data_IF_044568818454
#
_entry.id   IF_044568818454
#
_cell.length_a   1.000
_cell.length_b   1.000
_cell.length_c   1.000
_cell.angle_alpha   90.00
_cell.angle_beta   90.00
_cell.angle_gamma   90.00
#
_symmetry.space_group_name_H-M   'P 1'
#
loop_
_entity.id
_entity.type
_entity.pdbx_description
1 polymer ?
#
# COMPACT_ATOMS: atom_id res chain seq x y z
N UNK A 1 56.44 66.17 22.63
CA UNK A 1 56.04 64.76 21.58
C UNK A 1 54.78 64.28 21.17
N UNK A 2 53.90 64.57 20.75
CA UNK A 2 53.75 63.61 19.40
C UNK A 2 52.89 62.52 20.00
N UNK A 3 51.32 63.24 19.17
CA UNK A 3 50.82 62.54 18.15
C UNK A 3 49.42 61.63 18.31
N UNK A 4 48.51 61.14 18.41
CA UNK A 4 47.58 60.82 17.89
C UNK A 4 47.41 59.41 17.54
N UNK A 5 46.07 59.29 18.14
CA UNK A 5 45.01 58.45 17.38
C UNK A 5 43.78 58.92 17.46
N UNK A 6 43.27 59.65 16.23
CA UNK A 6 42.25 59.02 15.34
C UNK A 6 41.60 57.70 15.47
N UNK A 7 40.47 57.42 15.46
CA UNK A 7 39.57 56.38 15.21
C UNK A 7 38.69 55.34 15.98
N UNK A 8 37.65 56.30 15.82
CA UNK A 8 36.16 54.85 16.20
C UNK A 8 34.73 55.77 17.21
N UNK A 9 34.38 56.64 16.25
CA UNK A 9 33.09 56.86 16.31
C UNK A 9 32.82 56.18 15.52
N UNK A 10 31.24 55.31 15.19
CA UNK A 10 30.76 54.36 14.42
C UNK A 10 30.66 53.26 15.24
N UNK A 11 29.89 53.01 15.71
CA UNK A 11 28.93 51.82 16.07
C UNK A 11 27.53 52.32 17.14
N UNK A 12 26.69 53.12 16.72
CA UNK A 12 25.60 53.22 17.38
C UNK A 12 24.64 51.84 17.33
N UNK A 13 24.58 50.93 18.17
CA UNK A 13 24.14 49.86 17.37
C UNK A 13 22.68 50.20 18.24
N UNK A 14 21.77 50.03 16.77
CA UNK A 14 20.42 50.66 16.99
C UNK A 14 19.74 49.03 17.11
N UNK A 15 19.31 49.34 18.34
CA UNK A 15 18.34 47.83 18.80
C UNK A 15 16.78 48.25 18.19
N UNK A 16 16.27 47.35 17.29
CA UNK A 16 14.93 47.65 16.95
C UNK A 16 13.65 46.65 18.10
N UNK A 17 12.79 48.04 18.67
CA UNK A 17 12.06 47.88 20.09
C UNK A 17 11.12 46.52 19.38
N UNK A 18 11.16 45.56 20.38
CA UNK A 18 9.92 44.49 20.55
C UNK A 18 8.90 44.56 20.30
N UNK A 19 8.54 43.71 19.43
CA UNK A 19 7.02 43.82 18.91
C UNK A 19 6.00 43.32 20.07
N UNK A 20 5.00 44.65 20.43
CA UNK A 20 4.17 44.02 21.47
C UNK A 20 2.87 42.82 21.17
N UNK A 21 3.03 41.76 21.99
CA UNK A 21 2.27 40.61 21.37
C UNK A 21 0.94 41.26 22.20
N UNK A 22 0.37 41.53 20.80
CA UNK A 22 -1.19 42.06 21.32
C UNK A 22 -2.25 40.85 21.54
N UNK A 23 -2.30 40.22 22.64
CA UNK A 23 -3.57 39.52 23.57
C UNK A 23 -5.10 39.31 22.55
N UNK A 24 -5.05 38.68 21.86
CA UNK A 24 -6.63 38.54 21.35
C UNK A 24 -7.28 37.75 21.51
N UNK A 25 -7.57 36.87 22.40
CA UNK A 25 -8.51 35.46 22.59
C UNK A 25 -9.51 35.31 21.66
N UNK A 26 -9.14 34.66 20.42
CA UNK A 26 -10.29 34.49 19.18
C UNK A 26 -10.09 32.61 19.54
N UNK A 27 -11.74 32.16 19.90
CA UNK A 27 -12.06 31.18 19.63
C UNK A 27 -11.64 30.59 18.28
N UNK A 28 -11.14 29.96 17.67
CA UNK A 28 -11.31 29.46 16.88
C UNK A 28 -11.19 27.85 16.71
N UNK A 29 -12.22 27.06 16.23
CA UNK A 29 -12.99 26.19 16.09
C UNK A 29 -12.48 26.31 14.79
N UNK A 30 -11.35 25.74 14.36
CA UNK A 30 -10.64 25.06 13.16
C UNK A 30 -11.25 23.85 12.39
N UNK A 31 -12.21 23.20 12.24
CA UNK A 31 -12.86 22.18 11.01
C UNK A 31 -11.41 22.09 10.17
N UNK A 32 -10.82 20.72 10.24
CA UNK A 32 -10.11 20.19 9.57
C UNK A 32 -10.78 19.91 8.20
N UNK A 33 -10.80 21.13 7.11
CA UNK A 33 -10.85 20.89 5.88
C UNK A 33 -10.16 20.27 5.56
N UNK A 34 -10.80 18.71 5.02
CA UNK A 34 -10.45 17.32 4.50
C UNK A 34 -10.51 18.12 3.14
N UNK A 35 -9.63 18.03 2.29
CA UNK A 35 -9.44 18.64 1.04
C UNK A 35 -10.39 17.54 0.23
N UNK A 36 -11.04 17.73 -0.37
CA UNK A 36 -12.34 17.07 -0.76
C UNK A 36 -11.88 16.93 -2.51
N UNK A 37 -11.74 15.45 -2.45
CA UNK A 37 -11.21 14.92 -4.13
C UNK A 37 -11.77 16.14 -5.48
N UNK A 38 -13.36 16.34 -5.08
CA UNK A 38 -13.57 17.22 -6.16
C UNK A 38 -13.26 18.10 -6.29
N UNK A 39 -13.03 19.02 -4.80
CA UNK A 39 -12.14 20.52 -4.51
C UNK A 39 -10.66 20.88 -5.73
N UNK A 40 -9.79 19.35 -5.18
CA UNK A 40 -8.91 19.42 -6.14
C UNK A 40 -8.64 18.89 -7.74
N UNK A 41 -9.99 18.50 -7.62
CA UNK A 41 -10.15 18.04 -9.42
C UNK A 41 -10.61 19.36 -9.98
N UNK A 42 -11.43 19.99 -9.81
CA UNK A 42 -12.36 21.36 -10.32
C UNK A 42 -11.14 22.72 -10.08
N UNK A 43 -9.42 22.35 -9.62
CA UNK A 43 -8.87 23.41 -9.73
C UNK A 43 -7.77 23.38 -10.57
N UNK A 44 -7.92 21.81 -11.64
CA UNK A 44 -7.24 22.16 -13.37
C UNK A 44 -7.38 23.36 -13.87
N UNK A 45 -6.39 23.48 -14.87
CA UNK A 45 -6.06 24.02 -16.17
C UNK A 45 -7.60 24.13 -16.35
N UNK A 46 -7.79 25.81 -16.50
CA UNK A 46 -9.41 25.63 -17.44
C UNK A 46 -9.25 26.12 -19.00
N UNK A 47 -9.81 25.17 -19.31
CA UNK A 47 -9.79 24.76 -21.11
C UNK A 47 -9.88 26.05 -21.73
N UNK A 48 -8.97 26.74 -22.67
CA UNK A 48 -9.07 27.66 -23.25
C UNK A 48 -10.80 27.39 -24.26
N UNK A 49 -10.86 28.56 -24.79
CA UNK A 49 -12.36 28.31 -25.40
C UNK A 49 -12.20 27.98 -26.91
N UNK A 50 -10.68 27.93 -27.53
CA UNK A 50 -10.05 26.91 -28.42
C UNK A 50 -10.15 25.81 -28.65
N UNK A 51 -9.78 25.10 -27.35
CA UNK A 51 -9.15 24.16 -27.14
C UNK A 51 -10.68 23.17 -26.45
N UNK A 52 -11.40 24.05 -25.85
CA UNK A 52 -13.25 23.23 -25.64
C UNK A 52 -13.57 22.81 -26.51
N UNK A 53 -13.08 23.64 -28.28
CA UNK A 53 -13.98 23.60 -29.74
C UNK A 53 -13.87 21.77 -29.98
N UNK A 54 -14.89 21.26 -30.18
CA UNK A 54 -14.53 19.96 -30.87
C UNK A 54 -13.94 20.11 -32.26
N UNK A 55 -12.88 19.27 -32.52
CA UNK A 55 -12.60 19.58 -34.20
C UNK A 55 -13.90 19.61 -34.90
N UNK A 56 -14.08 20.25 -35.87
CA UNK A 56 -14.98 20.39 -37.15
C UNK A 56 -15.24 18.91 -37.23
N UNK A 57 -16.40 17.89 -37.55
CA UNK A 57 -16.69 16.75 -37.84
C UNK A 57 -15.75 17.22 -39.61
N UNK A 58 -14.85 16.04 -39.67
CA UNK A 58 -15.15 16.23 -41.90
C UNK A 58 -16.58 16.24 -42.60
N UNK A 59 -16.53 17.37 -43.40
CA UNK A 59 -17.40 17.36 -44.02
C UNK A 59 -17.53 16.27 -44.94
N UNK A 60 -18.49 15.40 -45.04
CA UNK A 60 -18.89 14.55 -46.58
C UNK A 60 -19.16 15.48 -47.28
N UNK A 61 -18.37 14.94 -48.47
CA UNK A 61 -18.57 16.18 -50.31
C UNK A 61 -19.77 14.87 -50.24
N UNK A 62 -20.55 15.69 -50.39
CA UNK A 62 -22.20 14.31 -51.31
C UNK A 62 -21.80 14.38 -52.78
N UNK A 63 -20.79 13.61 -53.81
CA UNK A 63 -20.96 13.97 -54.56
C UNK A 63 -21.74 12.83 -55.00
N UNK A 64 -22.76 12.94 -55.17
CA UNK A 64 -24.13 12.18 -55.32
C UNK A 64 -24.35 11.28 -56.89
N UNK A 65 -23.20 10.36 -56.49
CA UNK A 65 -22.52 10.15 -57.64
C UNK A 65 -21.84 8.52 -56.91
N UNK A 66 -21.82 8.12 -55.67
CA UNK A 66 -21.24 6.96 -55.25
C UNK A 66 -22.68 5.69 -55.35
N UNK A 67 -22.90 5.32 -56.25
CA UNK A 67 -23.49 3.89 -56.62
C UNK A 67 -23.82 3.29 -55.28
N UNK A 68 -25.73 3.71 -55.60
CA UNK A 68 -26.44 2.68 -54.61
C UNK A 68 -26.39 1.12 -55.97
N UNK A 69 -25.73 0.86 -56.46
CA UNK A 69 -25.77 -0.40 -56.99
C UNK A 69 -25.09 -1.87 -56.39
N UNK A 70 -24.83 -1.61 -55.35
CA UNK A 70 -23.90 -3.24 -54.47
C UNK A 70 -25.25 -3.67 -53.54
N UNK A 71 -26.75 -3.26 -53.23
CA UNK A 71 -27.49 -3.68 -52.69
C UNK A 71 -26.87 -5.51 -52.89
N UNK A 72 -26.08 -5.78 -52.02
CA UNK A 72 -25.77 -7.33 -51.77
C UNK A 72 -26.85 -8.04 -50.88
N UNK A 73 -27.44 -8.91 -51.41
CA UNK A 73 -28.39 -9.69 -51.23
C UNK A 73 -27.91 -10.01 -49.78
N UNK A 74 -29.12 -9.27 -49.17
CA UNK A 74 -29.50 -9.97 -47.88
C UNK A 74 -29.85 -10.89 -47.16
N UNK A 75 -29.42 -11.69 -47.86
CA UNK A 75 -29.17 -13.31 -47.15
C UNK A 75 -29.21 -13.75 -45.84
N UNK A 76 -29.27 -12.80 -44.69
CA UNK A 76 -29.28 -12.70 -43.45
C UNK A 76 -30.83 -13.41 -42.88
N UNK A 77 -30.56 -14.79 -42.77
CA UNK A 77 -31.87 -15.19 -41.80
C UNK A 77 -31.83 -13.80 -40.69
N UNK A 78 -32.90 -12.92 -41.05
CA UNK A 78 -33.37 -11.75 -40.43
C UNK A 78 -34.24 -11.85 -39.31
N UNK A 79 -34.48 -12.71 -38.59
CA UNK A 79 -34.83 -13.62 -37.35
C UNK A 79 -34.22 -14.10 -36.73
N UNK A 80 -33.03 -13.53 -35.81
CA UNK A 80 -32.90 -14.41 -34.35
C UNK A 80 -34.28 -14.27 -33.59
N UNK A 81 -35.19 -15.51 -33.66
CA UNK A 81 -35.92 -16.18 -32.86
C UNK A 81 -35.49 -15.90 -31.34
N UNK A 82 -36.04 -15.81 -30.30
CA UNK A 82 -35.52 -15.62 -29.07
C UNK A 82 -36.17 -16.71 -28.73
N UNK A 83 -35.24 -17.78 -27.79
CA UNK A 83 -35.89 -19.11 -27.49
C UNK A 83 -37.26 -19.14 -26.66
N UNK A 84 -38.44 -19.96 -26.97
CA UNK A 84 -39.69 -19.44 -25.45
C UNK A 84 -39.25 -19.75 -23.99
N UNK A 85 -38.12 -20.18 -23.83
CA UNK A 85 -37.67 -20.26 -22.72
C UNK A 85 -37.11 -19.53 -21.77
N UNK A 86 -36.52 -17.97 -22.54
CA UNK A 86 -35.72 -17.07 -22.49
C UNK A 86 -36.12 -16.25 -21.47
N UNK A 87 -38.00 -15.95 -20.78
CA UNK A 87 -37.91 -15.68 -19.55
C UNK A 87 -37.97 -16.43 -18.36
N UNK A 88 -37.52 -17.98 -18.75
CA UNK A 88 -37.43 -18.82 -17.58
C UNK A 88 -35.83 -18.65 -17.51
N UNK A 89 -35.15 -18.25 -17.75
CA UNK A 89 -33.58 -18.33 -17.93
C UNK A 89 -33.41 -17.60 -16.46
N UNK A 90 -32.19 -17.60 -15.49
CA UNK A 90 -31.90 -16.60 -14.42
C UNK A 90 -30.58 -15.29 -15.23
N UNK A 91 -29.92 -15.76 -16.63
CA UNK A 91 -29.19 -15.21 -16.94
C UNK A 91 -29.84 -15.19 -18.57
N UNK A 92 -30.54 -14.34 -19.19
CA UNK A 92 -31.05 -14.16 -20.38
C UNK A 92 -29.71 -12.99 -21.48
N UNK A 93 -28.96 -12.74 -21.04
CA UNK A 93 -27.92 -12.32 -22.30
C UNK A 93 -26.21 -12.18 -21.57
N UNK A 94 -25.46 -12.51 -22.38
CA UNK A 94 -23.80 -13.35 -22.34
C UNK A 94 -23.63 -12.13 -21.26
N UNK A 95 -23.88 -10.74 -21.42
CA UNK A 95 -23.09 -9.45 -20.55
C UNK A 95 -23.71 -9.82 -18.87
N UNK A 96 -24.69 -10.35 -18.99
CA UNK A 96 -25.48 -10.47 -17.04
C UNK A 96 -24.34 -11.31 -16.76
N UNK A 97 -24.19 -12.51 -17.47
CA UNK A 97 -23.58 -13.97 -17.28
C UNK A 97 -21.84 -13.20 -16.71
N UNK A 98 -21.69 -12.31 -17.60
CA UNK A 98 -19.85 -12.16 -17.42
C UNK A 98 -20.28 -10.93 -16.37
N UNK A 99 -21.46 -10.17 -15.89
CA UNK A 99 -21.29 -9.66 -14.38
C UNK A 99 -21.69 -10.52 -13.61
N UNK A 100 -21.96 -11.48 -13.37
CA UNK A 100 -22.66 -12.62 -12.38
C UNK A 100 -21.56 -13.23 -11.78
N UNK A 101 -20.45 -13.74 -12.99
CA UNK A 101 -19.10 -14.55 -12.64
C UNK A 101 -18.11 -13.29 -12.25
N UNK A 102 -17.48 -12.69 -12.45
CA UNK A 102 -17.56 -11.21 -11.98
C UNK A 102 -18.00 -10.90 -10.54
N UNK A 103 -18.63 -10.91 -10.01
CA UNK A 103 -19.49 -10.69 -8.70
C UNK A 103 -19.23 -11.59 -7.95
N UNK A 104 -19.51 -13.09 -8.14
CA UNK A 104 -18.88 -14.28 -7.82
C UNK A 104 -17.68 -14.34 -7.72
N UNK A 105 -16.66 -14.38 -8.52
CA UNK A 105 -15.49 -14.33 -8.34
C UNK A 105 -15.29 -13.38 -7.29
N UNK A 106 -15.55 -11.93 -7.30
CA UNK A 106 -15.38 -10.83 -6.18
C UNK A 106 -15.75 -11.61 -4.91
N UNK A 107 -16.66 -11.80 -4.84
CA UNK A 107 -17.12 -12.54 -3.47
C UNK A 107 -16.34 -13.58 -3.16
N UNK A 108 -15.86 -14.25 -3.89
CA UNK A 108 -14.98 -15.76 -3.37
C UNK A 108 -13.67 -15.18 -2.68
N UNK A 109 -13.28 -14.10 -3.53
CA UNK A 109 -11.86 -13.48 -3.19
C UNK A 109 -11.98 -12.94 -1.73
N UNK A 110 -13.49 -11.66 -1.39
CA UNK A 110 -13.26 -11.34 -0.22
C UNK A 110 -13.66 -12.45 0.75
N UNK A 111 -13.95 -13.48 0.61
CA UNK A 111 -14.26 -14.59 1.81
C UNK A 111 -12.91 -15.38 1.82
N UNK A 112 -11.95 -15.63 0.41
CA UNK A 112 -11.11 -15.96 0.93
C UNK A 112 -9.96 -14.78 1.61
N UNK A 113 -10.26 -13.80 1.65
CA UNK A 113 -9.17 -12.42 2.01
C UNK A 113 -9.27 -12.97 3.31
N UNK A 114 -10.70 -12.44 4.00
CA UNK A 114 -11.13 -13.03 5.24
C UNK A 114 -10.76 -13.91 6.01
N UNK A 115 -10.66 -15.13 5.59
CA UNK A 115 -10.24 -16.11 6.05
C UNK A 115 -8.52 -16.58 6.35
N UNK A 116 -8.06 -15.85 4.75
CA UNK A 116 -6.84 -15.38 5.40
C UNK A 116 -6.18 -14.58 5.80
N UNK A 117 -6.93 -13.96 6.58
CA UNK A 117 -7.04 -12.44 7.60
C UNK A 117 -6.91 -13.29 9.22
N UNK A 118 -8.43 -13.72 9.14
CA UNK A 118 -8.17 -14.59 10.48
C UNK A 118 -7.14 -15.78 10.66
N UNK A 119 -6.36 -16.52 9.46
CA UNK A 119 -5.82 -17.30 9.58
C UNK A 119 -4.25 -16.82 10.43
N UNK A 120 -3.89 -15.27 9.54
CA UNK A 120 -2.68 -14.79 9.76
C UNK A 120 -2.88 -14.27 11.32
N UNK A 121 -3.98 -13.72 11.74
CA UNK A 121 -4.15 -13.17 12.93
C UNK A 121 -4.10 -13.87 14.03
N UNK A 122 -4.62 -15.22 13.86
CA UNK A 122 -4.49 -16.57 14.65
C UNK A 122 -2.73 -16.99 14.73
N UNK A 123 -2.51 -16.76 13.64
CA UNK A 123 -0.65 -17.02 13.63
C UNK A 123 0.33 -16.07 14.11
N UNK A 124 -0.08 -14.70 14.32
CA UNK A 124 0.44 -13.67 14.50
C UNK A 124 0.45 -13.68 16.18
N UNK A 125 -0.77 -13.99 16.82
CA UNK A 125 -0.78 -14.29 18.24
C UNK A 125 -0.14 -15.66 18.60
N UNK A 126 -0.33 -16.27 18.50
CA UNK A 126 0.30 -17.61 18.61
C UNK A 126 2.04 -17.38 18.17
N UNK A 127 2.55 -16.73 17.59
CA UNK A 127 4.13 -16.30 17.63
C UNK A 127 4.44 -15.54 18.76
N UNK A 128 3.08 -13.77 18.91
CA UNK A 128 3.18 -13.49 20.19
C UNK A 128 3.26 -14.45 21.02
N UNK A 129 2.53 -14.89 21.57
CA UNK A 129 2.46 -16.15 22.96
C UNK A 129 4.14 -16.87 23.18
N UNK A 130 5.03 -17.28 21.69
CA UNK A 130 6.22 -17.90 21.74
C UNK A 130 6.71 -17.44 22.63
N UNK A 131 7.14 -16.20 21.63
CA UNK A 131 8.27 -15.28 21.73
C UNK A 131 8.11 -14.70 23.42
N UNK A 132 6.57 -14.25 24.21
CA UNK A 132 6.41 -13.76 25.21
C UNK A 132 7.15 -14.94 26.34
N UNK A 133 6.84 -16.00 26.04
CA UNK A 133 7.72 -17.62 26.99
C UNK A 133 8.63 -17.47 26.75
N UNK A 134 9.67 -17.44 25.54
CA UNK A 134 10.44 -17.40 24.96
C UNK A 134 11.52 -16.51 25.95
N UNK A 135 10.88 -14.96 25.89
CA UNK A 135 11.36 -14.07 26.91
C UNK A 135 11.54 -14.16 28.10
N UNK A 136 10.08 -14.74 29.07
CA UNK A 136 9.99 -15.20 30.28
C UNK A 136 10.99 -16.38 30.71
N UNK A 137 10.94 -17.43 29.62
CA UNK A 137 12.48 -18.44 30.14
C UNK A 137 13.27 -17.81 29.76
N UNK A 138 14.01 -17.20 29.43
CA UNK A 138 15.29 -16.36 29.07
C UNK A 138 15.20 -15.36 30.20
N UNK A 139 14.60 -14.20 30.80
CA UNK A 139 14.66 -13.53 31.73
C UNK A 139 14.88 -14.56 33.49
N UNK A 140 14.84 -15.95 33.02
CA UNK A 140 14.47 -16.68 33.89
C UNK A 140 15.57 -17.25 34.40
N UNK A 141 16.29 -17.03 33.18
CA UNK A 141 17.95 -18.02 32.98
C UNK A 141 19.11 -16.85 32.54
N UNK A 142 18.71 -15.94 32.00
CA UNK A 142 19.64 -14.89 31.92
C UNK A 142 20.68 -14.95 32.62
N UNK A 143 21.51 -15.04 33.86
CA UNK A 143 22.19 -14.80 34.64
C UNK A 143 23.30 -15.30 34.02
N UNK A 144 23.77 -16.09 32.77
CA UNK A 144 24.69 -16.52 32.37
C UNK A 144 25.47 -15.22 30.71
N UNK A 145 26.12 -15.10 31.25
CA UNK A 145 27.07 -13.55 29.78
C UNK A 145 27.12 -13.67 28.74
N UNK A 146 27.56 -15.42 28.38
CA UNK A 146 27.03 -16.21 27.36
C UNK A 146 25.62 -16.26 26.62
N UNK A 147 24.77 -15.97 27.79
CA UNK A 147 23.19 -16.29 26.90
C UNK A 147 23.11 -14.42 26.56
N UNK A 148 22.98 -13.58 27.29
CA UNK A 148 23.26 -12.23 27.28
C UNK A 148 23.76 -12.00 26.01
N UNK A 149 25.43 -12.34 25.32
CA UNK A 149 25.66 -11.84 23.92
C UNK A 149 25.17 -12.65 22.84
N UNK A 150 24.35 -13.51 22.96
CA UNK A 150 23.94 -14.34 21.75
C UNK A 150 22.94 -13.85 21.76
N UNK A 151 22.00 -12.99 22.81
CA UNK A 151 20.53 -12.42 22.75
C UNK A 151 21.09 -11.03 21.84
N UNK A 152 21.62 -10.25 22.65
CA UNK A 152 22.34 -9.13 21.97
C UNK A 152 22.67 -9.58 20.53
N UNK A 153 23.19 -10.09 19.58
CA UNK A 153 23.84 -10.53 19.02
C UNK A 153 22.61 -10.57 17.91
N UNK A 154 21.41 -11.87 18.27
CA UNK A 154 20.32 -12.10 17.63
C UNK A 154 19.76 -10.34 17.68
N UNK A 155 19.06 -9.73 18.39
CA UNK A 155 18.66 -8.51 18.25
C UNK A 155 19.53 -7.48 18.06
N UNK A 156 20.31 -6.93 17.29
CA UNK A 156 21.21 -6.50 16.74
C UNK A 156 20.90 -6.68 15.37
N UNK A 157 21.14 -7.81 15.01
CA UNK A 157 21.37 -8.46 13.49
C UNK A 157 20.28 -8.34 13.15
N UNK A 158 18.84 -8.65 14.13
CA UNK A 158 17.61 -8.17 13.53
C UNK A 158 17.08 -7.35 13.54
N UNK A 159 17.28 -6.32 14.04
CA UNK A 159 17.35 -4.63 14.31
C UNK A 159 18.13 -3.95 12.67
N UNK A 160 19.29 -4.43 12.65
CA UNK A 160 20.14 -4.23 11.45
C UNK A 160 18.91 -4.52 9.94
N UNK A 161 18.73 -5.93 10.18
CA UNK A 161 18.32 -6.47 8.89
C UNK A 161 16.87 -5.78 8.54
N UNK A 162 15.93 -5.42 10.06
CA UNK A 162 14.57 -4.92 9.82
C UNK A 162 15.06 -3.04 9.37
N UNK A 163 15.52 -2.64 9.82
CA UNK A 163 15.82 -0.98 9.33
C UNK A 163 15.99 -1.30 7.74
N UNK A 164 17.24 -2.07 7.44
CA UNK A 164 17.42 -2.29 6.03
C UNK A 164 16.22 -2.61 4.81
N UNK A 165 15.21 -3.39 5.79
CA UNK A 165 14.13 -3.75 4.85
C UNK A 165 13.45 -2.59 4.87
N UNK A 166 13.09 -1.39 6.10
CA UNK A 166 12.18 -0.86 5.51
C UNK A 166 12.75 0.12 4.75
N UNK A 167 14.16 0.66 4.77
CA UNK A 167 14.55 1.70 3.57
C UNK A 167 14.40 1.03 2.39
N UNK A 168 14.50 -0.54 2.15
CA UNK A 168 13.98 -0.75 0.76
C UNK A 168 12.60 -0.34 0.31
N UNK A 169 11.54 -0.89 1.05
CA UNK A 169 10.24 -0.84 1.08
C UNK A 169 9.76 0.72 0.85
N UNK A 170 9.95 2.38 1.15
CA UNK A 170 9.76 3.39 1.15
C UNK A 170 10.00 3.78 0.14
N UNK A 171 11.34 2.92 -0.36
CA UNK A 171 12.08 3.56 -1.59
C UNK A 171 11.41 2.67 -2.90
N UNK A 172 10.58 2.11 -2.46
CA UNK A 172 10.04 0.85 -3.85
C UNK A 172 10.88 0.18 -4.32
N UNK A 173 11.42 -0.41 -3.60
CA UNK A 173 13.10 -1.48 -4.11
C UNK A 173 12.83 -2.65 -3.70
N UNK A 174 11.99 -2.95 -3.10
CA UNK A 174 11.45 -4.21 -2.40
C UNK A 174 11.24 -5.26 -3.73
N UNK A 175 11.86 -5.92 -4.01
CA UNK A 175 11.76 -7.18 -5.02
C UNK A 175 11.58 -8.38 -4.61
N UNK A 176 10.77 -9.49 -5.18
CA UNK A 176 10.78 -10.50 -4.76
C UNK A 176 11.54 -11.28 -4.54
N UNK A 177 13.11 -10.97 -4.89
CA UNK A 177 14.02 -11.84 -4.39
C UNK A 177 14.37 -11.53 -3.06
N UNK A 178 14.42 -9.93 -3.02
CA UNK A 178 14.51 -10.05 -1.33
C UNK A 178 13.55 -10.54 -0.25
N UNK A 179 12.58 -10.43 -1.18
CA UNK A 179 11.23 -11.38 -0.20
C UNK A 179 11.76 -12.60 0.03
N UNK A 180 12.50 -13.42 -1.10
CA UNK A 180 12.71 -14.76 -0.89
C UNK A 180 13.75 -15.09 0.42
N UNK A 181 14.75 -13.97 0.19
CA UNK A 181 16.11 -14.13 0.73
C UNK A 181 15.28 -13.69 2.64
N UNK A 182 14.24 -13.07 2.89
CA UNK A 182 13.87 -13.13 3.78
C UNK A 182 13.02 -13.98 4.63
N UNK A 183 12.51 -14.70 3.63
CA UNK A 183 11.82 -16.49 3.55
C UNK A 183 13.03 -17.45 3.63
N UNK A 184 13.54 -17.36 3.24
CA UNK A 184 14.93 -17.80 3.52
C UNK A 184 15.34 -18.24 4.91
N UNK A 185 15.79 -17.14 5.85
CA UNK A 185 16.60 -16.63 6.70
C UNK A 185 15.29 -17.23 7.77
N UNK A 186 13.93 -17.40 7.38
CA UNK A 186 12.92 -17.34 8.49
C UNK A 186 13.06 -19.13 8.49
N UNK A 187 12.88 -19.38 7.33
CA UNK A 187 13.09 -21.03 6.86
C UNK A 187 14.04 -21.62 7.55
N UNK A 188 15.40 -21.32 7.95
CA UNK A 188 16.42 -21.75 8.82
C UNK A 188 16.40 -22.02 9.94
N UNK A 189 16.12 -20.90 10.33
CA UNK A 189 15.59 -20.50 12.00
C UNK A 189 14.40 -21.68 12.39
N UNK A 190 13.50 -21.87 11.44
CA UNK A 190 12.21 -22.79 11.71
C UNK A 190 12.98 -24.02 11.85
N UNK A 191 13.74 -24.61 10.85
CA UNK A 191 14.61 -26.27 10.75
C UNK A 191 15.25 -26.68 11.76
N UNK A 192 15.78 -25.62 12.65
CA UNK A 192 17.20 -25.70 13.67
C UNK A 192 15.74 -25.75 14.70
N UNK A 193 14.92 -25.35 14.99
CA UNK A 193 13.58 -25.92 15.97
C UNK A 193 12.69 -27.37 16.18
N UNK A 194 12.96 -27.18 14.76
CA UNK A 194 12.60 -28.91 14.61
C UNK A 194 13.25 -30.14 14.75
N UNK A 195 14.97 -29.48 14.10
CA UNK A 195 15.84 -30.69 14.39
C UNK A 195 16.20 -30.71 15.79
N UNK A 196 16.70 -29.70 16.36
CA UNK A 196 16.67 -29.78 17.87
C UNK A 196 15.75 -30.64 18.77
N UNK A 197 14.22 -30.22 18.26
CA UNK A 197 13.44 -30.19 19.14
C UNK A 197 13.21 -31.97 19.07
N UNK A 198 13.35 -32.25 17.83
CA UNK A 198 13.29 -33.85 17.69
C UNK A 198 14.31 -34.91 18.22
N UNK A 199 15.38 -33.99 18.69
CA UNK A 199 15.95 -34.66 19.19
C UNK A 199 16.88 -34.91 20.80
N UNK A 200 15.98 -33.14 20.95
CA UNK A 200 15.58 -33.52 22.86
C UNK A 200 14.29 -34.52 23.21
N UNK A 201 13.37 -34.35 22.17
CA UNK A 201 11.96 -35.46 22.75
C UNK A 201 12.29 -36.74 22.86
N UNK A 202 13.71 -37.16 21.98
CA UNK A 202 13.98 -38.58 21.80
C UNK A 202 14.87 -38.99 22.68
N UNK A 203 15.50 -38.05 23.63
CA UNK A 203 16.40 -38.55 24.78
C UNK A 203 15.00 -38.68 26.37
N UNK A 204 14.09 -38.19 26.20
CA UNK A 204 13.39 -37.88 27.20
C UNK A 204 12.16 -39.41 26.83
N UNK A 205 11.63 -39.86 25.99
CA UNK A 205 11.52 -41.25 26.06
C UNK A 205 12.10 -42.75 26.41
N UNK A 206 13.79 -42.34 26.58
CA UNK A 206 14.72 -42.96 27.10
C UNK A 206 15.19 -43.64 28.67
N UNK A 207 14.50 -42.61 29.38
CA UNK A 207 14.65 -42.69 30.45
C UNK A 207 13.55 -43.02 31.29
N UNK A 208 12.17 -43.34 30.86
CA UNK A 208 11.05 -44.06 31.42
C UNK A 208 10.86 -45.44 31.11
#
# INVERSE_FOLDING_TARGET
>A
MREDTSGRQDLLLHYPPAPQQLYSSATSSASQRSLSYAEVAASGPKQSPEEAAAPQPPQVVTEESASTSSLVDVDTPSVRTVPSDYNEQDVQTDTQAARQELEDAAARARAEADLAKKKSSRKARKADSVLTKWFGDLSDGATNALAVTNIATVVGLGSYLGYKGFGLYERGRLDWKSVSIGLGIVGVVGMVEGVLGGYLYKGKKSQS
#
